data_IF_131550593157
#
_entry.id   IF_131550593157
#
_cell.length_a   1.000
_cell.length_b   1.000
_cell.length_c   1.000
_cell.angle_alpha   90.00
_cell.angle_beta   90.00
_cell.angle_gamma   90.00
#
_symmetry.space_group_name_H-M   'P 1'
#
loop_
_entity.id
_entity.type
_entity.pdbx_description
1 polymer ?
#
# COMPACT_ATOMS: atom_id res chain seq x y z
N UNK A 1 -13.20 -0.69 -16.54
CA UNK A 1 -13.02 -0.68 -14.85
C UNK A 1 -13.84 -2.11 -14.66
N UNK A 2 -12.44 -2.67 -13.65
CA UNK A 2 -13.11 -4.05 -13.42
C UNK A 2 -13.91 -3.71 -11.73
N UNK A 3 -14.35 -4.43 -11.19
CA UNK A 3 -15.15 -4.68 -9.88
C UNK A 3 -14.97 -6.15 -9.53
N UNK A 4 -14.07 -5.56 -8.03
CA UNK A 4 -13.82 -7.04 -7.04
C UNK A 4 -15.09 -7.63 -6.99
N UNK A 5 -15.99 -6.63 -6.56
CA UNK A 5 -17.23 -7.36 -5.94
C UNK A 5 -18.63 -8.56 -6.74
N UNK A 6 -17.70 -8.25 -8.54
CA UNK A 6 -18.49 -9.15 -8.77
C UNK A 6 -17.99 -10.48 -9.37
N UNK A 7 -16.57 -10.42 -8.71
CA UNK A 7 -15.62 -11.87 -9.15
C UNK A 7 -15.42 -12.77 -8.13
N UNK A 8 -15.46 -14.25 -8.79
CA UNK A 8 -15.27 -15.00 -7.77
C UNK A 8 -13.76 -14.89 -7.29
N UNK A 9 -13.39 -15.92 -6.87
CA UNK A 9 -11.39 -16.07 -6.16
C UNK A 9 -10.94 -16.86 -7.40
N UNK A 10 -11.57 -17.32 -8.36
CA UNK A 10 -10.81 -17.63 -9.51
C UNK A 10 -10.83 -16.72 -10.50
N UNK A 11 -11.62 -16.24 -10.76
CA UNK A 11 -11.46 -15.03 -11.66
C UNK A 11 -10.76 -13.48 -11.02
N UNK A 12 -10.26 -13.52 -9.83
CA UNK A 12 -9.90 -12.67 -9.03
C UNK A 12 -8.06 -13.42 -9.20
N UNK A 13 -8.07 -14.65 -9.46
CA UNK A 13 -6.68 -14.99 -9.39
C UNK A 13 -6.20 -14.85 -11.01
N UNK A 14 -7.27 -15.01 -12.19
CA UNK A 14 -6.48 -14.58 -13.15
C UNK A 14 -6.63 -13.61 -13.74
N UNK A 15 -7.25 -12.27 -13.29
CA UNK A 15 -6.63 -11.13 -13.02
C UNK A 15 -5.49 -10.76 -12.38
N UNK A 16 -5.41 -11.47 -11.21
CA UNK A 16 -3.83 -11.08 -10.49
C UNK A 16 -2.66 -11.61 -11.57
N UNK A 17 -3.07 -13.10 -11.90
CA UNK A 17 -1.85 -13.22 -12.83
C UNK A 17 -1.66 -12.54 -13.62
N UNK A 18 -2.86 -11.80 -14.82
CA UNK A 18 -2.48 -10.83 -15.93
C UNK A 18 -1.65 -9.57 -15.20
N UNK A 19 -2.32 -9.23 -13.88
CA UNK A 19 -1.32 -7.80 -13.64
C UNK A 19 -0.06 -8.27 -12.97
N UNK A 20 0.39 -9.27 -12.70
CA UNK A 20 1.52 -10.09 -12.38
C UNK A 20 2.38 -10.10 -14.11
N UNK A 21 2.10 -10.00 -14.72
CA UNK A 21 2.80 -9.85 -15.78
C UNK A 21 2.96 -8.62 -16.48
N UNK A 22 1.80 -7.70 -16.06
CA UNK A 22 1.69 -5.96 -16.49
C UNK A 22 2.88 -5.45 -15.31
N UNK A 23 3.50 -6.31 -14.40
CA UNK A 23 4.26 -5.42 -12.82
C UNK A 23 3.10 -4.72 -11.70
N UNK A 24 2.00 -4.92 -12.07
CA UNK A 24 0.90 -4.49 -11.13
C UNK A 24 0.83 -5.27 -9.97
N UNK A 25 0.91 -5.17 -9.12
CA UNK A 25 1.08 -6.00 -7.40
C UNK A 25 -0.46 -5.36 -6.52
N UNK A 26 -1.35 -6.32 -6.63
CA UNK A 26 -2.43 -5.73 -5.67
C UNK A 26 -1.88 -5.66 -4.08
N UNK A 27 -2.06 -4.89 -3.32
CA UNK A 27 -1.42 -4.67 -1.81
C UNK A 27 -2.44 -5.21 -1.03
N UNK A 28 -1.78 -5.67 0.44
CA UNK A 28 -3.13 -6.85 1.48
C UNK A 28 -2.83 -5.96 2.29
N UNK A 29 -3.94 -6.26 3.20
CA UNK A 29 -3.61 -5.81 4.61
C UNK A 29 -2.02 -6.47 5.52
N UNK A 30 -1.18 -5.80 5.99
CA UNK A 30 0.16 -6.03 6.09
C UNK A 30 1.20 -5.94 5.17
N UNK A 31 1.09 -5.65 4.13
CA UNK A 31 1.84 -4.88 2.90
C UNK A 31 2.57 -3.85 3.46
N UNK A 32 4.03 -4.10 3.57
CA UNK A 32 4.78 -3.34 3.91
C UNK A 32 4.98 -1.74 3.00
N UNK A 33 4.97 -0.63 3.73
CA UNK A 33 5.33 0.81 3.24
C UNK A 33 6.80 1.18 3.59
N UNK A 34 7.44 2.03 2.93
CA UNK A 34 8.00 2.79 3.51
C UNK A 34 7.97 4.10 2.83
N UNK A 35 8.90 4.91 3.71
CA UNK A 35 9.61 6.44 4.27
C UNK A 35 10.48 6.46 4.04
N UNK A 36 11.14 8.01 3.63
CA UNK A 36 12.82 7.61 3.28
C UNK A 36 13.55 7.69 4.90
N UNK A 37 13.37 7.59 5.98
CA UNK A 37 13.57 7.68 7.64
C UNK A 37 13.07 6.37 7.75
N UNK A 38 12.16 5.81 7.45
CA UNK A 38 11.53 4.22 8.08
C UNK A 38 11.01 3.12 7.08
N UNK A 39 10.51 2.18 7.85
CA UNK A 39 9.46 1.10 7.31
C UNK A 39 8.19 0.84 8.07
N UNK A 40 7.02 0.80 7.31
CA UNK A 40 5.74 0.11 7.86
C UNK A 40 5.06 -0.62 7.51
N UNK A 41 3.95 -1.07 7.37
CA UNK A 41 3.36 -1.50 7.17
C UNK A 41 1.70 -0.90 6.88
N UNK A 42 0.98 -1.44 5.84
CA UNK A 42 -0.74 -1.00 5.62
C UNK A 42 -1.61 -1.59 7.10
N UNK A 43 -1.69 -0.68 8.01
CA UNK A 43 -2.77 -1.80 9.31
C UNK A 43 -4.00 -1.40 8.98
N UNK A 44 -4.78 -2.45 9.21
CA UNK A 44 -5.96 -2.99 8.83
C UNK A 44 -6.75 -2.50 10.34
N UNK A 45 -7.71 -1.49 10.43
CA UNK A 45 -8.88 -1.54 11.50
C UNK A 45 -10.14 -1.22 10.03
N UNK A 46 -9.79 -1.40 9.11
CA UNK A 46 -11.36 -1.38 8.54
C UNK A 46 -12.10 -2.71 8.36
N UNK A 47 -13.26 -2.80 8.90
CA UNK A 47 -13.71 -3.97 9.22
C UNK A 47 -14.02 -4.75 7.66
N UNK A 48 -14.12 -4.08 6.32
CA UNK A 48 -14.59 -4.77 5.39
C UNK A 48 -13.77 -4.78 4.41
N UNK A 49 -14.11 -5.39 3.31
CA UNK A 49 -12.80 -5.59 1.88
C UNK A 49 -13.00 -6.66 1.47
N UNK A 50 -12.69 -7.02 -0.36
CA UNK A 50 -12.66 -7.91 -0.75
C UNK A 50 -11.09 -8.59 -0.32
N UNK A 51 -11.64 -10.34 -0.33
CA UNK A 51 -10.78 -11.18 0.35
C UNK A 51 -10.24 -11.94 -0.51
N UNK A 52 -8.81 -12.55 -0.91
CA UNK A 52 -8.42 -13.33 -1.23
C UNK A 52 -7.41 -14.26 -1.15
N UNK A 53 -7.54 -15.50 -1.31
CA UNK A 53 -6.50 -16.30 -0.73
C UNK A 53 -6.33 -16.13 1.00
N UNK A 54 -7.80 -15.74 1.49
CA UNK A 54 -7.58 -15.66 3.10
C UNK A 54 -6.73 -14.28 3.53
N UNK A 55 -6.20 -13.26 2.80
CA UNK A 55 -6.12 -12.26 2.65
C UNK A 55 -6.50 -11.20 2.38
N UNK A 56 -6.84 -9.97 3.05
CA UNK A 56 -7.52 -9.00 2.59
C UNK A 56 -7.02 -7.88 1.54
N UNK A 57 -7.52 -7.55 0.54
CA UNK A 57 -6.75 -6.65 -0.51
C UNK A 57 -7.11 -5.08 0.49
N UNK A 58 -6.11 -4.80 0.25
CA UNK A 58 -6.15 -2.69 0.66
C UNK A 58 -6.99 -1.64 -0.24
N UNK A 59 -7.41 -0.52 0.23
CA UNK A 59 -8.26 -0.14 -0.22
C UNK A 59 -7.53 1.27 -0.19
N UNK A 60 -8.01 2.16 -1.23
CA UNK A 60 -7.41 3.68 -1.04
C UNK A 60 -8.32 4.52 0.41
N UNK A 61 -7.20 4.89 0.51
CA UNK A 61 -7.52 5.41 2.40
C UNK A 61 -7.67 4.07 3.37
N UNK A 62 -6.95 3.28 2.98
CA UNK A 62 -6.54 2.33 4.15
C UNK A 62 -4.90 3.17 4.59
N UNK A 63 -5.23 2.94 6.31
CA UNK A 63 -4.61 3.96 7.30
C UNK A 63 -3.19 2.61 7.12
N UNK A 64 -1.78 3.21 7.49
CA UNK A 64 -0.92 2.74 7.89
C UNK A 64 -0.12 3.17 8.65
N UNK A 65 0.90 2.76 9.51
CA UNK A 65 1.60 2.83 10.29
C UNK A 65 3.15 2.44 9.75
N UNK A 66 3.79 4.10 10.25
CA UNK A 66 5.31 3.55 9.70
C UNK A 66 5.93 3.85 11.54
N UNK A 67 7.01 3.10 11.64
CA UNK A 67 7.76 3.11 12.55
C UNK A 67 9.43 3.50 12.34
N UNK A 68 9.96 4.24 13.33
CA UNK A 68 11.54 4.46 13.38
C UNK A 68 11.32 5.71 12.26
N UNK A 69 10.68 6.61 12.16
CA UNK A 69 11.02 7.80 11.08
C UNK A 69 12.35 8.93 11.77
N UNK A 70 13.58 8.43 11.72
CA UNK A 70 14.80 8.86 12.04
C UNK A 70 15.73 9.48 10.95
N UNK A 71 15.57 10.99 11.13
CA UNK A 71 16.66 11.59 10.14
C UNK A 71 17.60 12.38 11.10
N UNK A 72 18.38 11.75 12.41
CA UNK A 72 19.04 11.89 12.93
C UNK A 72 19.03 13.28 14.01
N UNK A 73 17.76 13.87 14.55
CA UNK A 73 16.74 14.47 15.58
C UNK A 73 16.76 13.87 16.38
N UNK A 74 17.36 14.21 17.92
CA UNK A 74 16.76 13.71 18.81
C UNK A 74 15.99 12.93 19.81
N UNK A 75 14.89 13.45 18.97
CA UNK A 75 13.43 12.95 18.99
C UNK A 75 12.52 11.30 18.94
N UNK A 76 13.71 10.28 18.84
CA UNK A 76 13.66 9.22 18.64
C UNK A 76 12.21 8.05 19.36
N UNK A 77 12.00 7.36 18.95
CA UNK A 77 11.12 6.91 17.91
C UNK A 77 9.37 7.23 17.84
N UNK A 78 8.89 8.13 17.04
CA UNK A 78 7.37 8.27 17.08
C UNK A 78 7.35 7.39 16.00
N UNK A 79 6.24 6.59 16.15
CA UNK A 79 5.05 6.14 14.79
C UNK A 79 4.55 7.40 14.22
N UNK A 80 4.70 7.19 13.22
CA UNK A 80 3.85 8.09 12.19
C UNK A 80 2.43 7.28 11.87
N UNK A 81 1.38 7.97 11.85
CA UNK A 81 -0.03 6.86 10.94
C UNK A 81 -0.16 8.26 10.09
N UNK A 82 -0.52 7.78 8.99
CA UNK A 82 -1.09 7.95 7.82
C UNK A 82 -1.88 7.45 7.19
N UNK A 83 -2.85 7.67 5.71
CA UNK A 83 -3.48 6.57 4.83
C UNK A 83 -2.94 7.11 3.48
N UNK A 84 -3.36 5.88 2.42
CA UNK A 84 -2.57 5.60 1.20
C UNK A 84 -3.37 6.08 0.77
N UNK A 85 -3.28 7.53 -0.61
CA UNK A 85 -3.78 8.33 -1.16
C UNK A 85 -3.94 8.10 -2.54
N UNK A 86 -3.35 7.30 -3.04
CA UNK A 86 -3.35 6.67 -4.62
C UNK A 86 -3.94 5.51 -4.50
N UNK A 87 -4.60 4.88 -6.01
CA UNK A 87 -4.71 3.99 -5.96
C UNK A 87 -4.89 3.14 -7.58
N UNK A 88 -5.53 2.55 -7.90
CA UNK A 88 -5.49 1.57 -9.24
C UNK A 88 -6.52 2.53 -9.86
N UNK A 89 -6.71 2.84 -11.12
CA UNK A 89 -7.34 4.10 -11.31
C UNK A 89 -8.42 2.74 -12.34
N UNK A 90 -8.42 2.11 -12.53
CA UNK A 90 -9.17 0.64 -13.15
C UNK A 90 -9.72 -0.38 -12.90
N UNK A 91 -9.56 -0.45 -11.29
CA UNK A 91 -9.98 -2.01 -10.29
C UNK A 91 -10.34 -0.98 -8.83
N UNK A 92 -11.52 -1.75 -8.50
CA UNK A 92 -12.28 -0.76 -7.44
C UNK A 92 -13.01 -2.12 -6.90
N UNK A 93 -13.21 -1.96 -5.55
CA UNK A 93 -14.23 -2.94 -4.84
C UNK A 93 -15.11 -1.64 -4.30
N UNK A 94 -16.65 -1.82 -4.33
CA UNK A 94 -17.81 -1.04 -3.98
C UNK A 94 -17.28 0.60 -4.24
N UNK A 95 -16.63 0.86 -5.64
CA UNK A 95 -16.81 2.14 -5.71
C UNK A 95 -15.36 2.99 -5.09
N UNK A 96 -14.58 2.03 -4.57
CA UNK A 96 -13.07 2.17 -3.66
C UNK A 96 -12.07 1.69 -4.57
N UNK A 97 -11.24 2.47 -5.01
CA UNK A 97 -9.89 2.05 -5.60
C UNK A 97 -9.17 0.91 -4.79
N UNK A 98 -8.15 -0.23 -5.48
CA UNK A 98 -7.75 -1.06 -4.73
C UNK A 98 -6.27 -0.54 -4.41
N UNK A 99 -5.49 -0.82 -3.55
CA UNK A 99 -3.64 -0.14 -3.57
C UNK A 99 -3.21 -1.07 -4.00
N UNK A 100 -2.29 -0.83 -4.82
CA UNK A 100 -1.25 -1.55 -5.17
C UNK A 100 0.24 -1.10 -5.38
N UNK A 101 1.26 -1.87 -4.96
CA UNK A 101 2.87 -1.23 -5.14
C UNK A 101 2.81 -0.17 -5.65
N UNK A 102 3.67 0.90 -5.55
CA UNK A 102 4.03 1.67 -5.79
C UNK A 102 2.99 3.07 -5.71
N UNK A 103 1.86 2.83 -5.01
CA UNK A 103 0.87 3.62 -4.40
C UNK A 103 1.71 4.60 -3.31
N UNK A 104 1.43 5.52 -3.17
CA UNK A 104 1.65 6.70 -2.17
C UNK A 104 0.80 6.86 -1.13
N UNK A 105 1.03 6.93 0.20
CA UNK A 105 0.51 7.84 1.52
C UNK A 105 0.72 8.91 1.88
N UNK A 106 0.55 9.37 2.76
CA UNK A 106 0.57 10.71 3.24
C UNK A 106 0.15 10.54 4.70
N UNK A 107 1.32 10.83 5.49
CA UNK A 107 1.08 11.48 7.05
C UNK A 107 1.76 12.86 7.64
N UNK A 108 0.97 13.20 8.77
CA UNK A 108 1.23 14.50 9.35
C UNK A 108 2.70 14.46 8.89
N UNK A 109 3.45 16.05 8.37
CA UNK A 109 4.88 16.33 8.76
C UNK A 109 5.94 15.84 9.64
N UNK A 110 6.72 14.95 9.82
CA UNK A 110 7.14 14.95 10.51
C UNK A 110 8.92 15.18 10.90
N UNK A 111 9.96 14.36 11.39
CA UNK A 111 11.34 14.77 11.18
C UNK A 111 11.72 13.66 9.93
N UNK A 112 11.37 14.54 8.66
CA UNK A 112 11.07 13.39 7.43
C UNK A 112 10.54 13.99 6.12
N UNK A 113 10.37 13.01 5.05
CA UNK A 113 9.36 13.63 4.01
C UNK A 113 8.08 12.61 4.61
N UNK A 114 7.05 13.49 4.68
CA UNK A 114 5.32 13.11 4.90
C UNK A 114 5.09 12.12 4.18
N UNK A 115 5.45 11.63 2.61
CA UNK A 115 5.12 10.59 2.20
C UNK A 115 5.79 9.01 2.43
N UNK A 116 4.61 8.20 1.65
CA UNK A 116 5.27 6.62 2.22
C UNK A 116 4.92 6.11 0.76
N UNK A 117 5.54 5.04 0.45
CA UNK A 117 5.37 4.30 -0.61
C UNK A 117 5.09 2.65 -0.90
N UNK A 118 4.33 2.27 -0.67
CA UNK A 118 3.54 0.96 -1.16
C UNK A 118 4.81 0.05 -1.77
N UNK A 119 5.27 -0.69 -0.85
CA UNK A 119 6.62 -2.08 -1.86
C UNK A 119 6.09 -3.02 -1.74
N UNK A 120 5.12 -3.81 -0.97
CA UNK A 120 4.64 -4.96 -1.08
C UNK A 120 2.81 -5.21 -1.55
N UNK A 121 3.06 -6.24 -1.74
CA UNK A 121 1.85 -6.52 -2.59
C UNK A 121 2.11 -8.27 -3.45
N UNK A 122 0.71 -8.36 -4.18
CA UNK A 122 0.77 -9.91 -4.51
C UNK A 122 1.97 -10.56 -5.17
N UNK A 123 2.66 -11.46 -4.58
CA UNK A 123 3.86 -11.90 -5.48
C UNK A 123 5.16 -11.02 -6.09
N UNK A 124 4.83 -9.60 -4.90
CA UNK A 124 6.07 -8.52 -5.04
C UNK A 124 6.23 -8.39 -3.73
N UNK A 125 7.91 -8.34 -3.26
CA UNK A 125 8.36 -7.65 -2.28
C UNK A 125 9.47 -6.52 -2.63
N UNK A 126 10.15 -5.27 -1.92
CA UNK A 126 10.75 -4.90 -2.16
C UNK A 126 12.00 -5.64 -1.75
N UNK A 127 13.03 -5.41 -3.61
CA UNK A 127 14.01 -5.59 -3.36
C UNK A 127 15.22 -4.83 -2.62
N UNK A 128 16.54 -5.53 -2.63
CA UNK A 128 17.36 -4.14 -2.25
C UNK A 128 17.77 -3.94 -3.65
N UNK A 129 17.81 -2.74 -3.74
CA UNK A 129 18.68 -1.52 -4.16
C UNK A 129 17.59 -1.15 -5.60
N UNK A 130 16.37 -1.52 -4.81
CA UNK A 130 14.83 -0.32 -5.56
C UNK A 130 15.11 0.84 -4.80
N UNK A 131 14.75 2.19 -5.97
CA UNK A 131 15.05 3.36 -5.43
C UNK A 131 13.71 3.97 -5.31
N UNK A 132 13.21 4.74 -4.46
CA UNK A 132 11.77 5.26 -4.55
C UNK A 132 11.66 7.19 -4.41
N UNK A 133 11.34 7.66 -5.43
CA UNK A 133 11.27 8.88 -5.31
C UNK A 133 10.08 9.60 -3.92
N UNK A 134 10.39 9.83 -3.16
CA UNK A 134 9.32 10.45 -2.05
C UNK A 134 8.72 12.22 -2.05
N UNK A 135 9.25 12.42 -3.29
CA UNK A 135 8.74 13.93 -3.15
C UNK A 135 7.73 13.83 -3.75
N UNK A 136 6.83 15.14 -3.32
CA UNK A 136 5.24 15.51 -4.11
C UNK A 136 6.18 15.64 -5.93
N UNK A 137 5.22 15.36 -6.64
CA UNK A 137 5.31 15.75 -8.21
C UNK A 137 4.60 16.79 -8.39
#
# INVERSE_FOLDING_TARGET
>A
MVKLEDLDEGEMLELFQELFFHGRHPAFAGSKVLSEGGHGQIDFPQAEGPMFQGQRIALLGAPYRVVGLNRGGACCPHFALGKIVTGAEDIQWRGTPIVMTGDRGVHAHACGTNTVIVTEGWRKIQTPGETFDFYPM
#
